data_IF_774602224166
#
_entry.id   IF_774602224166
#
_cell.length_a   1.000
_cell.length_b   1.000
_cell.length_c   1.000
_cell.angle_alpha   90.00
_cell.angle_beta   90.00
_cell.angle_gamma   90.00
#
_symmetry.space_group_name_H-M   'P 1'
#
loop_
_entity.id
_entity.type
_entity.pdbx_description
1 polymer ?
#
# COMPACT_ATOMS: atom_id res chain seq x y z
N UNK A 1 13.84 5.98 -8.51
CA UNK A 1 12.37 5.56 -8.06
C UNK A 1 12.96 5.93 -6.46
N UNK A 2 11.56 7.19 -5.84
CA UNK A 2 11.42 7.47 -4.61
C UNK A 2 11.04 6.07 -3.59
N UNK A 3 11.53 5.38 -3.00
CA UNK A 3 11.24 4.38 -2.17
C UNK A 3 10.33 5.64 -0.48
N UNK A 4 9.08 4.57 -0.47
CA UNK A 4 7.81 4.64 0.11
C UNK A 4 7.46 3.90 1.49
N UNK A 5 8.04 2.63 1.13
CA UNK A 5 7.90 1.31 1.86
C UNK A 5 8.83 0.96 1.86
N UNK A 6 9.69 0.27 2.79
CA UNK A 6 10.70 -1.17 2.56
C UNK A 6 10.70 -2.26 3.64
N UNK A 7 10.34 -3.73 3.27
CA UNK A 7 10.37 -4.65 4.44
C UNK A 7 11.54 -5.71 3.94
N UNK A 8 12.97 -5.69 4.67
CA UNK A 8 14.21 -6.42 4.38
C UNK A 8 14.26 -7.54 5.55
N UNK A 9 13.52 -7.17 6.89
CA UNK A 9 13.83 -8.13 7.85
C UNK A 9 12.65 -7.43 8.97
N UNK A 10 12.65 -8.60 9.98
CA UNK A 10 11.46 -8.08 11.40
C UNK A 10 11.87 -7.07 12.70
N UNK A 11 12.71 -5.66 12.16
CA UNK A 11 13.01 -5.16 13.16
C UNK A 11 12.24 -4.17 13.27
N UNK A 12 11.17 -3.43 12.53
CA UNK A 12 10.49 -2.92 12.60
C UNK A 12 8.79 -3.36 12.73
N UNK A 13 7.69 -3.01 13.34
CA UNK A 13 6.66 -3.69 13.67
C UNK A 13 5.91 -2.66 12.86
N UNK A 14 4.95 -3.02 11.73
CA UNK A 14 4.38 -2.18 11.13
C UNK A 14 2.51 -2.45 11.46
N UNK A 15 2.42 -3.16 12.91
CA UNK A 15 0.71 -3.25 13.40
C UNK A 15 0.93 -1.53 14.23
N UNK A 16 1.01 -0.46 13.30
CA UNK A 16 0.62 1.29 13.76
C UNK A 16 -0.65 1.50 13.76
N UNK A 17 -1.23 2.40 14.37
CA UNK A 17 -2.30 3.15 14.40
C UNK A 17 -2.34 4.36 13.33
N UNK A 18 -3.71 4.68 12.67
CA UNK A 18 -3.70 5.41 11.92
C UNK A 18 -2.71 6.43 11.77
N UNK A 19 -2.53 7.34 13.16
CA UNK A 19 -1.90 8.47 12.92
C UNK A 19 -0.13 8.36 12.91
N UNK A 20 0.10 7.26 13.24
CA UNK A 20 1.52 6.78 12.85
C UNK A 20 1.93 6.50 11.61
N UNK A 21 1.08 5.89 10.69
CA UNK A 21 0.88 5.68 9.62
C UNK A 21 0.80 6.75 8.85
N UNK A 22 -0.66 7.90 9.29
CA UNK A 22 0.07 9.40 8.53
C UNK A 22 1.66 10.33 8.36
N UNK A 23 2.16 10.10 9.51
CA UNK A 23 3.25 10.97 9.76
C UNK A 23 4.38 10.20 9.44
N UNK A 24 4.63 8.43 9.21
CA UNK A 24 5.47 7.95 8.68
C UNK A 24 6.32 7.31 9.99
N UNK A 25 6.99 6.24 9.64
CA UNK A 25 7.52 5.50 10.79
C UNK A 25 8.91 4.72 10.26
N UNK A 26 9.64 4.03 11.18
CA UNK A 26 11.08 2.86 10.77
C UNK A 26 12.10 3.83 10.90
N UNK A 27 13.09 2.84 10.29
CA UNK A 27 14.43 3.45 10.35
C UNK A 27 15.46 2.98 8.76
N UNK A 28 16.15 3.41 8.72
CA UNK A 28 17.07 3.44 7.34
C UNK A 28 17.17 2.16 6.11
N UNK A 29 16.15 1.07 7.28
CA UNK A 29 16.01 -0.14 6.57
C UNK A 29 15.03 -0.65 6.26
N UNK A 30 13.70 -0.54 7.26
CA UNK A 30 12.45 -0.85 7.31
C UNK A 30 11.72 0.13 7.38
N UNK A 31 11.30 0.81 6.78
CA UNK A 31 9.87 2.11 7.08
C UNK A 31 8.83 2.52 6.38
N UNK A 32 8.03 2.94 6.82
CA UNK A 32 6.50 4.15 6.09
C UNK A 32 7.31 5.26 5.83
N UNK A 33 7.33 5.82 4.59
CA UNK A 33 8.03 7.14 4.74
C UNK A 33 6.41 8.35 5.19
N UNK A 34 5.24 7.78 5.43
CA UNK A 34 3.94 8.80 5.85
C UNK A 34 2.90 8.89 4.81
N UNK A 35 1.52 8.46 5.16
CA UNK A 35 0.61 8.77 4.16
C UNK A 35 0.33 10.62 3.64
N UNK A 36 0.90 11.16 4.34
CA UNK A 36 0.41 12.74 4.46
C UNK A 36 2.12 13.23 3.15
N UNK A 37 3.35 12.62 3.25
CA UNK A 37 4.25 12.88 2.10
C UNK A 37 4.15 11.92 1.18
N UNK A 38 3.56 10.94 1.22
CA UNK A 38 2.51 10.35 -0.46
C UNK A 38 1.84 10.69 -1.17
N UNK A 39 0.71 11.70 -0.23
CA UNK A 39 -0.15 12.66 -0.63
C UNK A 39 0.57 13.83 -1.69
N UNK A 40 1.41 14.24 -0.40
CA UNK A 40 1.89 15.65 -1.31
C UNK A 40 2.96 15.53 -2.48
N UNK A 41 3.67 14.48 -2.25
CA UNK A 41 4.49 14.01 -3.35
C UNK A 41 3.58 13.39 -5.03
N UNK A 42 2.26 13.19 -4.73
CA UNK A 42 1.85 12.68 -5.92
C UNK A 42 0.40 13.48 -6.26
N UNK A 43 -0.07 14.22 -5.42
CA UNK A 43 -1.83 15.43 -5.36
C UNK A 43 -1.28 16.33 -6.73
N UNK A 44 -0.39 16.73 -7.41
CA UNK A 44 -0.10 17.56 -8.01
C UNK A 44 0.64 16.96 -9.62
N UNK A 45 1.24 15.79 -9.55
CA UNK A 45 1.92 14.77 -10.95
C UNK A 45 1.62 13.45 -10.53
N UNK A 46 1.42 12.97 -11.53
CA UNK A 46 1.35 11.66 -12.02
C UNK A 46 2.77 10.99 -12.06
N UNK A 47 2.75 10.19 -10.96
CA UNK A 47 3.29 9.16 -10.44
C UNK A 47 3.41 7.53 -11.20
N UNK A 48 4.18 7.15 -11.84
CA UNK A 48 3.84 5.21 -11.34
C UNK A 48 4.69 4.75 -10.23
N UNK A 49 3.80 4.09 -9.77
CA UNK A 49 4.21 3.50 -8.85
C UNK A 49 4.61 1.81 -9.18
N UNK A 50 5.87 0.91 -8.35
CA UNK A 50 6.47 -0.33 -8.70
C UNK A 50 6.60 -0.87 -7.14
N UNK A 51 6.13 -2.05 -7.33
CA UNK A 51 6.25 -2.96 -5.67
C UNK A 51 7.36 -4.12 -6.34
N UNK A 52 8.14 -4.09 -5.64
CA UNK A 52 9.20 -5.21 -5.77
C UNK A 52 9.34 -6.22 -5.12
N UNK A 53 9.02 -7.70 -4.79
CA UNK A 53 8.89 -8.37 -3.97
C UNK A 53 9.67 -9.88 -4.17
N UNK A 54 10.76 -9.95 -3.46
CA UNK A 54 11.17 -11.61 -3.11
C UNK A 54 10.66 -12.69 -2.61
N UNK A 55 10.45 -13.50 -3.14
CA UNK A 55 9.88 -15.12 -2.73
C UNK A 55 11.21 -15.40 -1.74
N UNK A 56 10.36 -16.58 -0.74
CA UNK A 56 11.07 -17.60 -0.01
C UNK A 56 12.28 -18.25 -0.60
N UNK A 57 11.75 -18.29 -1.82
CA UNK A 57 13.01 -19.40 -2.82
C UNK A 57 13.85 -18.18 -3.72
N UNK A 58 13.98 -16.91 -3.25
CA UNK A 58 14.62 -15.61 -3.55
C UNK A 58 14.55 -15.62 -5.41
N UNK A 59 13.07 -15.81 -5.61
CA UNK A 59 12.99 -14.93 -6.88
C UNK A 59 12.22 -13.74 -6.72
N UNK A 60 11.96 -13.08 -7.77
CA UNK A 60 11.82 -11.45 -7.57
C UNK A 60 10.53 -11.65 -8.43
N UNK A 61 9.83 -10.07 -8.28
CA UNK A 61 8.50 -10.35 -8.45
C UNK A 61 8.38 -8.34 -8.93
N UNK A 62 7.23 -8.11 -9.80
CA UNK A 62 7.03 -7.02 -9.49
C UNK A 62 5.80 -6.49 -9.70
N UNK A 63 4.74 -5.83 -9.45
CA UNK A 63 3.76 -5.12 -9.77
C UNK A 63 4.22 -3.31 -9.66
N UNK A 64 3.67 -3.15 -11.35
CA UNK A 64 3.70 -1.71 -12.37
C UNK A 64 2.58 -1.58 -11.98
N UNK A 65 2.13 -0.41 -11.77
CA UNK A 65 1.29 0.61 -12.56
C UNK A 65 1.55 2.04 -13.12
N UNK A 66 0.66 2.30 -14.04
CA UNK A 66 1.04 3.24 -14.91
C UNK A 66 0.29 4.71 -14.32
N UNK A 67 -0.42 4.82 -12.83
CA UNK A 67 -0.27 6.24 -12.19
C UNK A 67 -0.97 5.43 -11.17
N UNK A 68 -0.34 6.33 -9.92
CA UNK A 68 -0.13 6.08 -8.43
C UNK A 68 -0.62 7.70 -7.74
N UNK A 69 -1.77 7.79 -7.42
CA UNK A 69 -1.58 8.91 -6.32
C UNK A 69 -2.86 8.75 -5.35
N UNK A 70 -2.37 9.42 -3.66
CA UNK A 70 -3.62 9.07 -2.95
C UNK A 70 -4.48 10.44 -2.98
N UNK A 71 -5.81 10.41 -2.62
CA UNK A 71 -6.84 11.04 -3.00
C UNK A 71 -6.65 11.60 -1.38
N UNK A 72 -7.41 13.08 -1.16
CA UNK A 72 -6.92 13.78 0.29
C UNK A 72 -7.31 13.01 1.28
N UNK A 73 -6.50 13.44 2.50
CA UNK A 73 -6.50 13.38 4.01
C UNK A 73 -8.35 12.88 4.62
N UNK A 74 -8.99 14.03 3.85
CA UNK A 74 -10.44 13.94 3.72
C UNK A 74 -11.16 12.70 3.78
N UNK A 75 -10.41 11.51 2.31
CA UNK A 75 -11.43 10.76 2.36
C UNK A 75 -10.68 9.55 2.61
N UNK A 76 -9.55 9.37 3.88
CA UNK A 76 -8.95 8.47 4.03
C UNK A 76 -8.13 8.18 3.36
N UNK A 77 -7.26 8.81 2.38
CA UNK A 77 -5.55 8.49 1.56
C UNK A 77 -6.25 7.40 0.64
N UNK A 78 -7.64 7.65 -0.27
CA UNK A 78 -8.04 6.48 -1.13
C UNK A 78 -6.85 6.34 -2.04
N UNK A 79 -6.73 5.05 -2.11
CA UNK A 79 -5.89 4.70 -3.20
C UNK A 79 -6.09 4.59 -4.56
N UNK A 80 -5.06 5.49 -5.44
CA UNK A 80 -5.69 5.77 -6.85
C UNK A 80 -4.39 4.93 -7.79
N UNK A 81 -4.78 3.85 -8.79
CA UNK A 81 -3.93 2.85 -9.59
C UNK A 81 -4.45 3.02 -11.43
N UNK A 82 -3.63 3.07 -12.12
CA UNK A 82 -3.29 2.77 -13.27
C UNK A 82 -3.47 1.19 -13.90
N UNK A 83 -3.06 1.21 -14.90
CA UNK A 83 -3.15 -0.11 -15.51
C UNK A 83 -1.92 -1.16 -15.08
N UNK A 84 -2.15 -2.49 -14.54
CA UNK A 84 -1.28 -3.43 -14.16
C UNK A 84 -0.33 -3.59 -15.03
N UNK A 85 0.54 -3.82 -15.17
CA UNK A 85 1.89 -4.59 -14.99
C UNK A 85 2.56 -5.53 -14.47
N UNK A 86 3.18 -6.63 -14.62
CA UNK A 86 3.86 -6.98 -14.05
C UNK A 86 3.63 -8.96 -13.88
N UNK A 87 4.57 -9.54 -12.81
CA UNK A 87 4.71 -11.10 -13.03
C UNK A 87 4.23 -11.38 -12.01
N UNK A 88 3.82 -10.27 -10.52
CA UNK A 88 3.50 -10.60 -9.10
C UNK A 88 1.73 -11.39 -8.94
N UNK A 89 1.31 -10.76 -10.07
CA UNK A 89 -0.57 -10.81 -9.76
C UNK A 89 -0.61 -9.44 -9.64
N UNK A 90 -2.04 -8.67 -10.24
CA UNK A 90 -2.92 -7.91 -9.73
C UNK A 90 -3.59 -8.11 -8.24
N UNK A 91 -3.08 -8.51 -7.24
CA UNK A 91 -3.06 -8.64 -5.90
C UNK A 91 -3.78 -7.49 -5.07
N UNK A 92 -4.08 -6.28 -5.75
CA UNK A 92 -4.59 -5.09 -5.45
C UNK A 92 -5.76 -4.67 -5.47
N UNK A 93 -5.97 -5.31 -7.16
CA UNK A 93 -7.75 -5.11 -7.55
C UNK A 93 -9.05 -6.06 -7.16
N UNK A 94 -8.21 -7.41 -6.46
CA UNK A 94 -8.95 -8.50 -6.26
C UNK A 94 -10.35 -8.51 -6.07
N UNK A 95 -11.10 -7.65 -6.06
CA UNK A 95 -12.68 -8.15 -5.81
C UNK A 95 -13.30 -6.90 -6.79
N UNK A 96 -12.33 -6.21 -8.17
CA UNK A 96 -12.81 -5.17 -8.84
C UNK A 96 -12.81 -5.59 -10.34
N UNK A 97 -13.83 -5.64 -11.27
CA UNK A 97 -13.68 -5.91 -12.57
C UNK A 97 -12.26 -5.42 -13.35
N UNK A 98 -12.18 -6.19 -13.88
CA UNK A 98 -10.82 -5.29 -15.16
C UNK A 98 -11.03 -4.02 -15.56
N UNK A 99 -10.30 -3.08 -14.63
CA UNK A 99 -10.61 -1.94 -15.68
C UNK A 99 -11.33 -0.79 -14.43
N UNK A 100 -11.61 -1.21 -13.39
CA UNK A 100 -12.88 -0.46 -12.16
C UNK A 100 -11.60 -0.02 -11.52
N UNK A 101 -12.40 1.36 -11.37
CA UNK A 101 -11.36 2.01 -10.34
C UNK A 101 -10.72 1.72 -9.36
N UNK A 102 -9.76 1.68 -8.79
CA UNK A 102 -9.06 1.07 -7.38
C UNK A 102 -9.68 2.48 -6.45
N UNK A 103 -10.46 2.12 -5.36
CA UNK A 103 -11.25 3.16 -4.20
C UNK A 103 -11.32 2.96 -2.98
N UNK A 104 -9.81 2.21 -2.43
CA UNK A 104 -10.16 2.10 -1.58
C UNK A 104 -9.64 2.48 -0.55
N UNK A 105 -9.88 2.89 0.45
CA UNK A 105 -9.59 3.82 2.15
C UNK A 105 -8.46 3.30 2.29
N UNK A 106 -7.48 3.78 3.22
CA UNK A 106 -6.36 3.53 3.98
C UNK A 106 -7.03 2.55 5.33
N UNK A 107 -6.44 1.49 5.48
CA UNK A 107 -7.35 1.37 7.06
C UNK A 107 -6.19 0.87 7.92
N UNK A 108 -5.95 1.07 9.22
CA UNK A 108 -4.87 -0.18 10.42
C UNK A 108 -5.78 -1.23 10.99
N UNK A 109 -4.81 -1.62 11.63
CA UNK A 109 -5.87 -2.41 12.44
C UNK A 109 -6.85 -2.12 13.60
N UNK A 110 -6.83 -0.99 14.10
CA UNK A 110 -7.91 -0.64 14.83
C UNK A 110 -9.45 -0.22 14.01
N UNK A 111 -8.99 0.36 12.86
CA UNK A 111 -10.52 0.68 12.11
C UNK A 111 -10.79 -0.10 10.97
N UNK A 112 -9.63 -1.54 10.41
CA UNK A 112 -10.43 -2.40 10.03
C UNK A 112 -11.48 -3.21 9.93
N UNK A 113 -12.29 -3.29 9.16
CA UNK A 113 -13.58 -4.11 9.58
C UNK A 113 -13.41 -5.87 10.29
N UNK A 114 -13.80 -6.07 11.46
CA UNK A 114 -13.55 -7.28 12.19
C UNK A 114 -13.49 -8.57 11.24
N UNK A 115 -14.28 -8.58 10.37
CA UNK A 115 -14.05 -9.80 9.18
C UNK A 115 -12.90 -9.77 8.11
N UNK A 116 -12.40 -8.92 8.02
CA UNK A 116 -10.92 -8.41 7.23
C UNK A 116 -9.52 -8.44 8.64
N UNK A 117 -9.91 -8.69 9.59
CA UNK A 117 -8.99 -8.73 10.74
C UNK A 117 -7.71 -9.62 11.04
N UNK A 118 -8.03 -10.65 10.19
CA UNK A 118 -6.80 -12.11 9.91
C UNK A 118 -6.13 -11.39 9.15
N UNK A 119 -6.53 -10.88 7.84
CA UNK A 119 -5.65 -10.64 6.65
C UNK A 119 -5.14 -9.45 6.50
N UNK A 120 -5.15 -8.59 7.82
CA UNK A 120 -4.55 -7.26 8.05
C UNK A 120 -4.17 -7.25 9.31
N UNK A 121 -2.63 -7.48 8.94
CA UNK A 121 -1.82 -7.09 10.44
C UNK A 121 -1.71 -5.58 9.81
N UNK A 122 -1.18 -4.44 10.32
CA UNK A 122 -0.45 -3.57 9.75
C UNK A 122 -1.85 -2.81 8.77
N UNK A 123 -1.01 -1.97 8.26
CA UNK A 123 -2.22 -0.35 7.50
C UNK A 123 -1.93 -0.81 6.24
N UNK A 124 -3.21 -1.11 5.58
CA UNK A 124 -2.99 -0.88 4.04
C UNK A 124 -4.71 -0.48 3.29
N UNK A 125 -4.32 -0.35 2.16
CA UNK A 125 -5.79 0.06 1.89
C UNK A 125 -6.77 -1.06 1.18
N UNK A 126 -7.69 -0.66 1.92
CA UNK A 126 -8.79 -2.28 2.15
C UNK A 126 -9.78 -1.91 1.80
N UNK A 127 -11.06 -2.94 1.23
CA UNK A 127 -12.57 -3.06 0.54
C UNK A 127 -12.92 -3.78 1.56
N UNK A 128 -12.94 -4.91 0.72
CA UNK A 128 -13.77 -6.42 1.18
C UNK A 128 -12.50 -7.71 1.13
N UNK A 129 -11.81 -6.59 2.57
CA UNK A 129 -10.78 -7.23 2.95
C UNK A 129 -9.67 -7.18 2.05
N UNK A 130 -8.20 -7.97 2.07
CA UNK A 130 -7.22 -8.01 1.44
C UNK A 130 -6.17 -9.00 0.46
N UNK A 131 -5.94 -9.22 -0.06
CA UNK A 131 -4.96 -10.05 -0.70
C UNK A 131 -3.56 -9.57 -1.09
N UNK A 132 -3.40 -8.67 -1.04
CA UNK A 132 -1.89 -7.65 -0.48
C UNK A 132 -2.09 -7.11 0.59
N UNK A 133 -0.76 -7.21 1.33
CA UNK A 133 -0.51 -6.59 2.49
C UNK A 133 0.75 -6.91 2.52
N UNK A 134 1.65 -5.33 2.08
CA UNK A 134 3.07 -5.81 2.03
C UNK A 134 3.83 -4.86 3.74
N UNK A 135 2.94 -4.30 4.61
CA UNK A 135 3.14 -3.87 6.22
C UNK A 135 2.32 -5.16 6.72
#
# INVERSE_FOLDING_TARGET
>A
WILVQQRLDITVFFDYNFATYETGFGDQTNFWIGLMKIYDLTKNKNYKIRFEMQSVNSNWYSADYSYFYLDPPSTGYVLQLGTYIGDAGDAIRLAAPKGAVVGYPFYTSETTPANCRSSTNGGWWVNYCTMSNLN
#
